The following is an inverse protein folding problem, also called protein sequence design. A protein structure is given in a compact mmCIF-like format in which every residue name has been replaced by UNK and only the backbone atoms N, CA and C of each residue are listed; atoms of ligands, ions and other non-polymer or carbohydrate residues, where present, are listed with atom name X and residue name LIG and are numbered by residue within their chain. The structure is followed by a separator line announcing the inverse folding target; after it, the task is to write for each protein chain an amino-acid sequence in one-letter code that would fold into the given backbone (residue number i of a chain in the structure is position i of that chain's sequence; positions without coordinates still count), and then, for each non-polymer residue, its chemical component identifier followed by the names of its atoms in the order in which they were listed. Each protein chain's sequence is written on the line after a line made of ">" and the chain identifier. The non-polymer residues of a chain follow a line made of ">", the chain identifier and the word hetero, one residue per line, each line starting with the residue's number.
data_IF_505513075728
#
_entry.id   IF_505513075728
#
_cell.length_a   1.000
_cell.length_b   1.000
_cell.length_c   1.000
_cell.angle_alpha   90.00
_cell.angle_beta   90.00
_cell.angle_gamma   90.00
#
_symmetry.space_group_name_H-M   'P 1'
#
loop_
_entity.id
_entity.type
_entity.pdbx_description
1 polymer ?
#
# COMPACT_ATOMS: atom_id res chain seq x y z
N UNK A 1 0.77 -20.31 19.17
CA UNK A 1 0.69 -19.56 18.93
C UNK A 1 0.95 -18.60 18.49
N UNK A 2 1.29 -18.23 18.15
CA UNK A 2 1.15 -17.69 18.05
C UNK A 2 1.08 -16.62 17.65
N UNK A 3 1.19 -16.89 16.47
CA UNK A 3 0.07 -15.98 16.20
C UNK A 3 -0.18 -14.95 17.13
N UNK A 4 -0.04 -15.02 18.23
CA UNK A 4 -0.84 -14.64 19.30
C UNK A 4 0.54 -12.84 19.26
N UNK A 5 1.41 -12.68 18.80
CA UNK A 5 2.17 -12.09 18.58
C UNK A 5 1.77 -10.28 18.04
N UNK A 6 1.20 -10.66 16.83
CA UNK A 6 0.54 -9.58 15.84
C UNK A 6 -0.68 -9.22 16.33
N UNK A 7 -1.02 -8.34 16.55
CA UNK A 7 -2.71 -7.68 16.42
C UNK A 7 -3.38 -7.20 15.92
N UNK A 8 -4.36 -6.57 14.98
CA UNK A 8 -5.10 -6.32 13.75
C UNK A 8 -4.75 -4.48 14.19
N UNK A 9 -4.42 -3.92 15.18
CA UNK A 9 -3.92 -2.58 14.76
C UNK A 9 -2.59 -2.84 14.48
N UNK A 10 -1.75 -3.39 15.08
CA UNK A 10 -0.24 -3.57 14.41
C UNK A 10 -0.52 -3.82 12.77
N UNK A 11 -0.87 -4.63 12.26
CA UNK A 11 -0.70 -4.82 10.79
C UNK A 11 -1.65 -3.93 10.27
N UNK A 12 -3.02 -3.13 10.91
CA UNK A 12 -3.57 -1.51 10.48
C UNK A 12 -1.98 -0.80 10.22
N UNK A 13 -1.38 -0.27 11.31
CA UNK A 13 0.19 0.55 11.12
C UNK A 13 0.81 0.18 10.05
N UNK A 14 1.08 -1.20 10.31
CA UNK A 14 2.02 -1.04 9.23
C UNK A 14 1.52 -0.86 7.42
N UNK A 15 0.62 -1.26 7.58
CA UNK A 15 -0.05 -1.15 6.24
C UNK A 15 -0.20 0.51 5.88
N UNK A 16 -0.72 1.41 6.86
CA UNK A 16 -0.07 3.02 7.32
C UNK A 16 0.78 3.47 6.39
N UNK A 17 2.17 2.53 7.24
CA UNK A 17 3.87 2.89 7.29
C UNK A 17 3.94 2.30 5.39
N UNK A 18 3.14 1.22 4.88
CA UNK A 18 3.72 0.91 3.36
C UNK A 18 3.34 2.16 2.62
N UNK A 19 2.04 2.19 3.20
CA UNK A 19 1.01 3.37 1.83
C UNK A 19 1.56 5.11 1.98
N UNK A 20 2.42 5.09 3.05
CA UNK A 20 2.87 6.83 3.33
C UNK A 20 4.38 6.58 2.56
N UNK A 21 4.86 5.44 2.48
CA UNK A 21 6.20 5.08 1.72
C UNK A 21 6.08 5.17 0.08
N UNK A 22 4.60 4.71 -0.32
CA UNK A 22 4.48 4.95 -1.79
C UNK A 22 3.98 5.96 -1.94
N UNK A 23 3.40 7.17 -0.95
CA UNK A 23 3.10 8.40 -1.36
C UNK A 23 3.99 8.86 -1.60
N UNK A 24 5.12 8.81 -0.95
CA UNK A 24 6.60 9.76 -1.30
C UNK A 24 7.27 9.12 -2.61
N UNK A 25 7.53 7.64 -2.98
CA UNK A 25 7.74 8.02 -3.99
C UNK A 25 7.15 7.61 -5.09
N UNK A 26 5.53 7.94 -5.23
CA UNK A 26 4.57 8.53 -6.47
C UNK A 26 4.80 9.89 -6.30
N UNK A 27 5.24 10.67 -5.74
CA UNK A 27 5.46 11.87 -6.08
C UNK A 27 6.57 12.25 -6.39
N UNK A 28 7.92 11.48 -6.12
CA UNK A 28 8.86 11.69 -6.43
C UNK A 28 8.94 11.18 -8.06
N UNK A 29 8.38 9.94 -8.77
CA UNK A 29 8.56 9.32 -9.78
C UNK A 29 7.57 10.69 -10.68
N UNK A 30 6.81 11.07 -10.21
CA UNK A 30 5.95 12.08 -10.99
C UNK A 30 6.46 13.43 -11.12
N UNK A 31 7.11 14.15 -10.14
CA UNK A 31 8.42 15.05 -10.08
C UNK A 31 9.64 14.91 -11.47
N UNK A 32 9.92 13.49 -11.25
CA UNK A 32 11.40 13.07 -11.95
C UNK A 32 10.74 12.91 -12.91
N UNK A 33 9.91 12.20 -13.71
CA UNK A 33 8.97 12.53 -14.83
C UNK A 33 8.75 13.85 -15.37
N UNK A 34 8.66 14.84 -14.60
CA UNK A 34 8.48 15.61 -15.57
C UNK A 34 10.08 16.25 -15.81
N UNK A 35 10.89 16.12 -14.91
CA UNK A 35 12.05 16.92 -15.02
C UNK A 35 13.06 16.23 -16.46
N UNK A 36 12.32 14.96 -16.56
CA UNK A 36 13.11 14.17 -17.54
C UNK A 36 12.90 14.77 -18.69
N UNK A 37 11.26 14.63 -18.83
CA UNK A 37 10.37 15.60 -19.73
C UNK A 37 11.46 16.79 -20.46
N UNK A 38 11.49 17.49 -19.37
CA UNK A 38 12.21 18.90 -19.61
C UNK A 38 13.84 18.88 -20.13
N UNK A 39 14.22 17.93 -19.67
CA UNK A 39 15.55 17.52 -19.99
C UNK A 39 15.58 17.24 -21.15
N UNK A 40 14.67 16.75 -22.04
CA UNK A 40 14.57 15.90 -23.65
C UNK A 40 15.01 14.47 -23.46
N UNK A 41 14.15 13.98 -22.15
CA UNK A 41 14.39 12.59 -22.45
C UNK A 41 12.95 11.81 -22.19
N UNK A 42 12.18 11.93 -23.19
CA UNK A 42 10.76 11.40 -23.17
C UNK A 42 10.28 10.60 -22.62
N UNK A 43 11.30 9.25 -23.14
CA UNK A 43 11.21 7.66 -23.09
C UNK A 43 11.32 7.74 -21.40
N UNK A 44 12.45 8.34 -20.57
CA UNK A 44 12.60 8.24 -19.69
C UNK A 44 10.85 8.83 -18.79
N UNK A 45 10.89 9.77 -19.22
CA UNK A 45 9.41 10.69 -18.50
C UNK A 45 8.36 9.68 -18.74
N UNK A 46 7.94 9.11 -19.90
CA UNK A 46 7.01 7.81 -19.96
C UNK A 46 6.90 6.59 -18.84
N UNK A 47 8.25 6.82 -18.45
CA UNK A 47 8.24 5.00 -18.06
C UNK A 47 7.79 5.43 -16.71
N UNK A 48 8.62 6.92 -15.99
CA UNK A 48 8.39 7.31 -14.91
C UNK A 48 6.63 7.69 -14.40
N UNK A 49 6.27 7.84 -16.09
CA UNK A 49 4.58 8.10 -15.34
C UNK A 49 4.52 6.73 -15.05
N UNK A 50 4.54 5.71 -16.19
CA UNK A 50 3.94 4.44 -15.39
C UNK A 50 4.17 3.88 -14.50
N UNK A 51 5.59 4.13 -13.85
CA UNK A 51 5.80 3.86 -12.35
C UNK A 51 4.60 4.59 -11.65
N UNK A 52 4.17 5.59 -11.79
CA UNK A 52 3.54 6.31 -10.82
C UNK A 52 2.15 6.03 -10.63
N UNK A 53 1.51 5.44 -11.95
CA UNK A 53 0.52 4.99 -12.09
C UNK A 53 0.69 3.37 -12.00
N UNK A 54 1.54 2.83 -11.38
CA UNK A 54 1.38 1.57 -10.32
C UNK A 54 1.58 1.89 -8.95
N UNK A 55 2.17 2.41 -9.14
CA UNK A 55 2.33 2.81 -7.65
C UNK A 55 0.77 3.27 -7.23
N UNK A 56 0.06 4.06 -7.66
CA UNK A 56 -1.34 4.48 -7.12
C UNK A 56 -1.82 2.96 -7.00
N UNK A 57 -2.14 2.29 -8.35
CA UNK A 57 -2.61 0.75 -8.47
C UNK A 57 -2.42 0.08 -6.97
N UNK A 58 -0.46 0.15 -6.34
CA UNK A 58 -0.32 -0.49 -5.09
C UNK A 58 -0.98 0.19 -3.91
N UNK A 59 -1.48 1.72 -4.10
CA UNK A 59 -2.08 2.22 -2.96
C UNK A 59 -3.72 1.58 -3.11
N UNK A 60 -4.42 1.11 -3.87
CA UNK A 60 -5.41 0.86 -4.10
C UNK A 60 -5.69 -0.19 -3.09
N UNK A 61 -4.58 -1.33 -3.44
CA UNK A 61 -4.22 -3.10 -3.05
C UNK A 61 -3.82 -2.92 -1.69
N UNK A 62 -3.62 -1.70 -1.42
CA UNK A 62 -3.40 -1.14 0.34
C UNK A 62 -4.27 -1.04 0.89
N UNK A 63 -5.49 0.19 0.44
CA UNK A 63 -6.76 0.01 0.75
C UNK A 63 -7.40 -1.06 1.15
N UNK A 64 -7.34 -1.96 0.23
CA UNK A 64 -8.17 -3.34 0.09
C UNK A 64 -7.48 -4.02 1.00
N UNK A 65 -6.32 -3.94 1.11
CA UNK A 65 -5.66 -5.04 2.41
C UNK A 65 -6.04 -4.57 3.73
N UNK A 66 -6.36 -3.32 4.18
CA UNK A 66 -7.29 -2.79 4.99
C UNK A 66 -8.40 -3.44 5.49
N UNK A 67 -9.18 -3.23 4.24
CA UNK A 67 -10.49 -3.90 4.60
C UNK A 67 -10.96 -5.18 4.58
N UNK A 68 -9.91 -6.32 4.34
CA UNK A 68 -9.60 -7.75 4.33
C UNK A 68 -9.12 -8.06 5.59
N UNK A 69 -8.10 -7.28 6.49
CA UNK A 69 -7.97 -7.35 7.80
C UNK A 69 -9.19 -6.89 8.51
N UNK A 70 -9.83 -6.21 8.41
CA UNK A 70 -10.87 -6.18 9.06
C UNK A 70 -12.13 -7.15 8.82
N UNK A 71 -12.20 -7.72 8.00
CA UNK A 71 -12.87 -8.97 7.66
C UNK A 71 -12.42 -10.38 8.64
N UNK A 72 -11.16 -10.30 8.12
CA UNK A 72 -10.17 -11.54 8.55
C UNK A 72 -10.49 -11.17 10.21
N UNK A 73 -10.48 -10.20 11.18
CA UNK A 73 -10.43 -10.23 12.09
C UNK A 73 -11.73 -10.12 12.68
N UNK A 74 -12.91 -10.05 12.29
CA UNK A 74 -14.26 -10.28 12.19
C UNK A 74 -14.52 -11.80 12.37
N UNK A 75 -13.63 -12.35 11.25
CA UNK A 75 -14.04 -13.87 11.27
C UNK A 75 -13.32 -14.78 12.50
N UNK A 76 -11.95 -14.13 13.12
CA UNK A 76 -11.57 -14.48 14.13
C UNK A 76 -11.95 -14.75 15.24
N UNK A 77 -12.65 -13.39 15.13
CA UNK A 77 -13.45 -13.45 16.48
C UNK A 77 -14.42 -14.06 16.58
N UNK A 78 -15.02 -14.40 15.42
CA UNK A 78 -16.67 -15.20 15.58
C UNK A 78 -16.13 -17.08 15.86
N UNK A 79 -14.84 -17.16 15.75
CA UNK A 79 -14.92 -18.73 15.29
C UNK A 79 -14.10 -19.05 16.42
N UNK A 80 -13.48 -17.97 17.70
CA UNK A 80 -13.13 -17.80 19.01
C UNK A 80 -14.18 -18.01 19.65
N UNK A 81 -15.47 -17.46 19.34
CA UNK A 81 -16.85 -17.04 20.28
C UNK A 81 -17.40 -18.53 19.93
N UNK A 82 -17.11 -19.26 18.62
CA UNK A 82 -17.86 -20.78 18.71
C UNK A 82 -17.25 -21.52 19.28
N UNK A 83 -16.18 -21.25 19.33
CA UNK A 83 -15.11 -22.48 20.25
C UNK A 83 -15.56 -22.46 21.74
N UNK A 84 -15.85 -21.56 22.65
CA UNK A 84 -16.34 -21.60 23.57
C UNK A 84 -17.82 -21.78 24.01
#
# INVERSE_FOLDING_TARGET
>A
MCTNGINTGQFDQMIDMIDDHIKVERRWSHDMAHKAEDAGLPNVGEKLHEVMAQLDAVRALLSDAKDALEDDAEAAANVQVNLV
#
